data_IF_717349160974
#
_entry.id   IF_717349160974
#
_cell.length_a   1.000
_cell.length_b   1.000
_cell.length_c   1.000
_cell.angle_alpha   90.00
_cell.angle_beta   90.00
_cell.angle_gamma   90.00
#
_symmetry.space_group_name_H-M   'P 1'
#
loop_
_entity.id
_entity.type
_entity.pdbx_description
1 polymer ?
#
# COMPACT_ATOMS: atom_id res chain seq x y z
N UNK A 1 -9.21 11.54 -14.39
CA UNK A 1 -8.60 12.01 -13.32
C UNK A 1 -9.67 10.95 -12.18
N UNK A 2 -8.66 10.12 -11.47
CA UNK A 2 -9.71 9.64 -10.13
C UNK A 2 -9.92 10.95 -8.69
N UNK A 3 -11.01 10.81 -8.50
CA UNK A 3 -11.24 11.84 -7.01
C UNK A 3 -11.32 11.25 -6.00
N UNK A 4 -11.26 11.11 -5.01
CA UNK A 4 -11.58 10.58 -3.64
C UNK A 4 -11.96 12.19 -2.34
N UNK A 5 -12.33 11.79 -1.12
CA UNK A 5 -12.60 12.32 -0.48
C UNK A 5 -11.58 12.86 0.76
N UNK A 6 -11.27 13.47 1.49
CA UNK A 6 -10.60 14.31 2.34
C UNK A 6 -11.46 14.84 3.36
N UNK A 7 -11.98 14.38 4.63
CA UNK A 7 -13.29 14.99 5.24
C UNK A 7 -14.41 15.40 4.42
N UNK A 8 -14.85 14.61 3.40
CA UNK A 8 -16.15 15.31 2.68
C UNK A 8 -14.90 16.47 1.66
N UNK A 9 -14.06 16.57 1.41
CA UNK A 9 -13.53 17.31 0.59
C UNK A 9 -12.74 16.95 -0.75
N UNK A 10 -13.16 17.57 -2.08
CA UNK A 10 -12.65 16.58 -3.22
C UNK A 10 -11.15 16.93 -3.00
N UNK A 11 -10.45 15.29 -3.33
CA UNK A 11 -8.96 15.53 -3.75
C UNK A 11 -8.82 15.12 -5.27
N UNK A 12 -8.10 15.48 -5.52
CA UNK A 12 -7.51 15.01 -7.01
C UNK A 12 -5.95 13.87 -6.94
N UNK A 13 -6.59 13.00 -8.00
CA UNK A 13 -5.15 11.84 -8.10
C UNK A 13 -4.92 11.84 -9.59
N UNK A 14 -3.49 11.51 -9.26
CA UNK A 14 -2.46 11.74 -10.67
C UNK A 14 -2.41 10.35 -10.59
N UNK A 15 -2.05 9.81 -12.14
CA UNK A 15 -2.11 8.81 -13.00
C UNK A 15 -3.54 7.96 -12.95
N UNK A 16 -2.94 6.13 -13.63
CA UNK A 16 -4.05 6.03 -13.93
C UNK A 16 -3.97 4.28 -12.70
N UNK A 17 -4.84 4.17 -12.27
CA UNK A 17 -5.01 2.75 -11.57
C UNK A 17 -5.23 1.24 -12.26
N UNK A 18 -4.18 0.58 -12.27
CA UNK A 18 -4.17 -0.55 -12.66
C UNK A 18 -5.55 -1.11 -12.70
N UNK A 19 -6.21 -2.07 -13.80
CA UNK A 19 -7.23 -2.75 -13.86
C UNK A 19 -6.71 -3.98 -13.35
N UNK A 20 -7.65 -4.90 -12.38
CA UNK A 20 -7.60 -6.63 -12.68
C UNK A 20 -7.75 -7.11 -13.91
N UNK A 21 -6.76 -7.71 -13.78
CA UNK A 21 -5.59 -8.65 -15.11
C UNK A 21 -4.83 -8.07 -15.87
N UNK A 22 -4.78 -6.21 -15.54
CA UNK A 22 -3.02 -5.77 -16.46
C UNK A 22 -2.19 -6.23 -15.31
N UNK A 23 -0.52 -6.37 -15.75
CA UNK A 23 0.61 -6.19 -15.29
C UNK A 23 0.61 -5.26 -14.67
N UNK A 24 0.72 -5.50 -13.23
CA UNK A 24 1.04 -4.95 -11.88
C UNK A 24 2.61 -3.91 -12.52
N UNK A 25 2.46 -2.22 -12.78
CA UNK A 25 3.83 -1.24 -12.59
C UNK A 25 4.84 -1.92 -11.57
N UNK A 26 5.82 -1.84 -12.39
CA UNK A 26 7.02 -1.75 -11.20
C UNK A 26 7.12 -0.25 -10.40
N UNK A 27 8.03 -0.25 -9.36
CA UNK A 27 8.61 0.86 -8.31
C UNK A 27 9.43 0.40 -7.74
N UNK A 28 9.75 1.36 -6.98
CA UNK A 28 11.03 1.92 -5.83
C UNK A 28 10.14 2.51 -4.94
N UNK A 29 10.77 1.66 -3.95
CA UNK A 29 10.32 2.30 -2.52
C UNK A 29 11.73 2.15 -1.19
N UNK A 30 11.73 2.41 0.03
CA UNK A 30 12.74 3.04 0.45
C UNK A 30 12.78 1.99 1.99
N UNK A 31 13.56 0.65 2.12
CA UNK A 31 12.71 0.24 3.54
C UNK A 31 13.88 0.74 4.53
N UNK A 32 13.41 0.20 5.91
CA UNK A 32 14.06 1.04 7.25
C UNK A 32 15.17 0.73 7.19
N UNK A 33 16.31 -0.16 6.32
CA UNK A 33 17.88 -0.16 6.28
C UNK A 33 17.80 1.16 5.39
N UNK A 34 17.19 1.79 4.70
CA UNK A 34 17.68 2.98 3.61
C UNK A 34 17.67 2.03 2.37
N UNK A 35 17.85 0.73 2.25
CA UNK A 35 17.69 -0.02 0.99
C UNK A 35 16.60 0.53 0.26
N UNK A 36 16.79 0.05 -1.39
CA UNK A 36 15.86 0.48 -2.34
C UNK A 36 14.86 -1.51 -2.04
N UNK A 37 13.41 -1.60 -2.35
CA UNK A 37 12.98 -2.47 -3.41
C UNK A 37 12.23 -1.87 -4.49
N UNK A 38 11.82 -3.05 -5.27
CA UNK A 38 10.61 -2.84 -5.66
C UNK A 38 9.91 -4.34 -6.04
N UNK A 39 9.12 -4.50 -6.66
CA UNK A 39 8.35 -5.72 -7.26
C UNK A 39 8.87 -7.07 -6.95
N UNK A 40 10.25 -6.94 -7.81
CA UNK A 40 11.15 -8.20 -8.35
C UNK A 40 11.44 -8.89 -7.02
N UNK A 41 11.86 -8.27 -5.92
CA UNK A 41 12.01 -8.35 -4.47
C UNK A 41 11.84 -9.88 -4.15
N UNK A 42 10.08 -9.54 -4.65
CA UNK A 42 9.04 -10.29 -3.87
C UNK A 42 8.69 -11.46 -5.17
N UNK A 43 9.04 -11.40 -6.02
CA UNK A 43 9.10 -12.76 -7.19
C UNK A 43 8.21 -14.10 -6.57
N UNK A 44 7.29 -14.86 -7.70
CA UNK A 44 7.24 -15.79 -7.10
C UNK A 44 5.96 -15.44 -5.58
N UNK A 45 6.11 -14.84 -5.23
CA UNK A 45 4.83 -14.68 -4.38
C UNK A 45 3.86 -13.74 -4.54
N UNK A 46 2.45 -14.13 -3.77
CA UNK A 46 1.29 -12.92 -3.68
C UNK A 46 1.98 -11.88 -2.99
N UNK A 47 1.22 -10.85 -3.71
CA UNK A 47 1.35 -9.20 -2.98
C UNK A 47 0.36 -8.57 -2.32
N UNK A 48 -0.05 -8.12 -1.26
CA UNK A 48 -0.70 -7.05 -0.97
C UNK A 48 -0.20 -5.78 -0.63
N UNK A 49 -0.30 -5.31 -1.74
CA UNK A 49 0.27 -3.44 -1.69
C UNK A 49 -0.90 -2.30 -1.22
N UNK A 50 -0.17 -2.08 0.00
CA UNK A 50 -1.67 -0.86 1.17
C UNK A 50 -0.86 0.02 0.37
N UNK A 51 -1.14 1.22 -0.17
CA UNK A 51 -0.77 2.76 -0.07
C UNK A 51 -1.54 3.04 1.13
N UNK A 52 -0.86 4.11 1.80
CA UNK A 52 -1.16 4.59 2.72
C UNK A 52 -0.84 6.76 2.77
N UNK A 53 -1.55 7.26 2.94
CA UNK A 53 -0.95 8.89 3.15
C UNK A 53 0.29 8.88 4.32
N UNK A 54 0.26 8.15 5.46
CA UNK A 54 1.10 8.13 6.80
C UNK A 54 1.05 7.20 7.59
N UNK A 55 2.09 6.56 7.77
CA UNK A 55 1.51 5.32 9.36
C UNK A 55 1.33 5.83 10.46
N UNK A 56 1.68 7.11 10.54
CA UNK A 56 1.76 8.05 11.75
C UNK A 56 0.48 8.67 11.86
N UNK A 57 -0.51 8.26 12.23
CA UNK A 57 -2.36 8.25 12.26
C UNK A 57 -2.58 7.05 12.67
N UNK A 58 -3.68 6.96 13.64
CA UNK A 58 -4.39 6.35 13.88
C UNK A 58 -5.15 5.26 13.12
N UNK A 59 -5.72 5.69 12.22
CA UNK A 59 -6.58 4.48 10.76
C UNK A 59 -5.43 3.84 10.22
N UNK A 60 -4.17 4.41 9.75
CA UNK A 60 -3.38 3.74 9.27
C UNK A 60 -2.74 2.73 9.82
N UNK A 61 -2.24 2.67 11.32
CA UNK A 61 -2.07 2.04 12.25
C UNK A 61 -2.80 1.04 12.30
N UNK A 62 -4.41 1.10 12.38
CA UNK A 62 -5.41 0.01 12.48
C UNK A 62 -5.34 -0.85 10.91
N UNK A 63 -5.20 0.35 10.00
CA UNK A 63 -4.76 -1.26 8.72
C UNK A 63 -3.95 -1.62 8.92
N UNK A 64 -2.32 -1.14 9.09
CA UNK A 64 -1.80 -2.07 9.05
C UNK A 64 -1.30 -3.39 9.67
N UNK A 65 -2.04 -3.02 11.20
CA UNK A 65 -2.47 -4.03 12.19
C UNK A 65 -3.67 -5.28 11.88
N UNK A 66 -4.23 -4.75 10.86
CA UNK A 66 -5.25 -5.60 10.38
C UNK A 66 -4.80 -6.55 9.17
N UNK A 67 -3.79 -5.99 8.42
CA UNK A 67 -3.43 -6.83 7.63
C UNK A 67 -2.42 -7.88 7.66
N UNK A 68 -1.40 -7.07 9.08
CA UNK A 68 -0.02 -7.74 9.73
C UNK A 68 -0.62 -9.14 10.31
N UNK A 69 -2.28 -8.54 11.13
CA UNK A 69 -2.96 -10.08 11.65
C UNK A 69 -3.58 -11.04 10.76
N UNK A 70 -3.99 -10.57 9.74
CA UNK A 70 -4.80 -11.13 8.73
C UNK A 70 -4.17 -11.89 8.05
N UNK A 71 -3.24 -11.28 7.21
CA UNK A 71 -2.32 -11.80 6.25
C UNK A 71 -0.66 -12.94 6.70
N UNK A 72 -0.68 -12.39 8.53
CA UNK A 72 0.63 -13.36 8.51
C UNK A 72 0.75 -14.62 8.53
N UNK A 73 -0.32 -15.42 8.63
CA UNK A 73 -0.80 -16.85 8.62
C UNK A 73 -0.80 -17.27 7.04
N UNK A 74 -0.90 -16.32 6.00
CA UNK A 74 -1.09 -16.85 5.00
C UNK A 74 0.27 -17.24 4.10
N UNK A 75 0.82 -18.57 4.21
CA UNK A 75 1.94 -18.59 3.38
C UNK A 75 1.72 -18.35 1.83
N UNK A 76 3.08 -17.85 1.36
CA UNK A 76 3.17 -17.30 0.26
C UNK A 76 2.52 -15.95 -0.59
N UNK A 77 1.99 -15.29 0.56
CA UNK A 77 1.67 -14.00 0.94
C UNK A 77 2.48 -12.88 1.51
N UNK A 78 2.87 -12.05 1.03
CA UNK A 78 3.60 -10.76 1.50
C UNK A 78 2.90 -9.46 1.33
N UNK A 79 2.83 -8.47 2.35
CA UNK A 79 1.93 -7.06 2.37
C UNK A 79 3.10 -6.09 2.66
N UNK A 80 3.08 -5.05 1.38
CA UNK A 80 3.82 -4.31 1.10
C UNK A 80 2.96 -3.07 1.51
N UNK A 81 3.12 -2.32 2.93
CA UNK A 81 2.71 -1.24 3.23
C UNK A 81 3.28 -0.15 2.64
N UNK A 82 3.37 0.88 1.83
CA UNK A 82 4.08 2.24 0.92
C UNK A 82 3.66 3.40 1.47
N UNK A 83 4.14 4.05 1.90
CA UNK A 83 3.75 5.95 2.20
C UNK A 83 5.09 6.70 1.82
N UNK A 84 4.52 8.09 2.53
CA UNK A 84 5.66 8.97 2.19
C UNK A 84 6.55 9.14 3.43
N UNK A 85 6.00 8.37 4.20
CA UNK A 85 6.94 8.60 6.12
C UNK A 85 7.99 8.04 5.84
N UNK A 86 9.46 9.06 6.30
CA UNK A 86 10.55 8.39 6.47
C UNK A 86 10.73 7.24 7.13
N UNK A 87 11.86 6.51 6.66
CA UNK A 87 12.25 5.27 7.22
C UNK A 87 12.12 4.92 8.83
N UNK A 88 12.96 5.79 9.38
CA UNK A 88 13.06 5.97 10.43
C UNK A 88 12.04 6.05 11.74
N UNK A 89 10.42 6.26 10.58
CA UNK A 89 9.87 7.09 11.30
C UNK A 89 8.45 5.49 11.28
N UNK A 90 8.92 4.68 9.77
CA UNK A 90 8.20 3.83 9.64
C UNK A 90 8.92 2.81 10.60
N UNK A 91 10.29 2.88 10.89
CA UNK A 91 10.68 1.74 11.85
C UNK A 91 10.41 1.97 13.38
N UNK A 92 10.16 3.11 13.84
CA UNK A 92 9.57 3.41 15.00
C UNK A 92 8.30 2.87 15.21
N UNK A 93 7.27 3.23 13.93
CA UNK A 93 5.86 2.69 14.16
C UNK A 93 5.52 1.72 14.22
N UNK A 94 6.41 0.54 13.58
CA UNK A 94 6.33 -0.59 13.19
C UNK A 94 7.45 -1.49 14.96
N UNK A 95 8.17 -0.72 15.25
CA UNK A 95 8.34 -1.02 17.05
C UNK A 95 7.40 -1.09 17.64
N UNK A 96 6.75 0.25 18.11
CA UNK A 96 5.54 0.56 18.87
C UNK A 96 4.42 -0.49 18.52
N UNK A 97 4.22 -0.78 17.39
CA UNK A 97 3.26 -1.48 17.20
C UNK A 97 3.27 -2.97 17.14
N UNK A 98 4.58 -3.26 17.47
CA UNK A 98 4.85 -4.90 17.76
C UNK A 98 4.40 -5.58 16.31
N UNK A 99 5.24 -5.04 15.21
CA UNK A 99 4.45 -5.43 13.69
C UNK A 99 6.24 -6.22 13.44
N UNK A 100 6.12 -6.84 13.80
CA UNK A 100 7.79 -8.22 13.13
C UNK A 100 7.39 -9.23 12.40
N UNK A 101 6.37 -8.95 11.62
CA UNK A 101 6.00 -10.30 10.68
C UNK A 101 7.17 -10.59 10.06
N UNK A 102 7.44 -11.47 9.16
CA UNK A 102 8.46 -11.88 8.00
C UNK A 102 7.95 -11.65 6.80
N UNK A 103 6.38 -11.39 6.96
CA UNK A 103 5.61 -11.63 5.61
C UNK A 103 5.07 -9.72 5.64
N UNK A 104 5.41 -8.90 6.39
CA UNK A 104 4.89 -7.78 6.08
C UNK A 104 6.08 -6.85 5.82
N UNK A 105 6.51 -5.93 4.70
CA UNK A 105 7.34 -4.69 4.77
C UNK A 105 6.96 -3.64 4.67
N UNK A 106 7.48 -2.04 5.01
CA UNK A 106 7.33 -1.20 4.97
C UNK A 106 8.28 -0.58 4.40
N UNK A 107 7.62 0.31 2.85
CA UNK A 107 8.06 0.91 2.20
C UNK A 107 8.17 2.33 1.86
N UNK A 108 9.19 3.50 2.50
CA UNK A 108 9.03 4.88 1.93
C UNK A 108 9.23 5.09 0.38
N UNK A 109 7.88 5.67 -0.02
CA UNK A 109 8.77 6.70 -1.44
C UNK A 109 8.92 8.10 -1.53
N UNK A 110 9.76 8.39 -0.36
CA UNK A 110 10.05 9.51 -0.12
C UNK A 110 11.22 10.12 -1.19
N UNK A 111 12.02 9.41 -1.69
CA UNK A 111 13.09 9.23 -2.88
C UNK A 111 12.39 9.63 -4.12
N UNK A 112 10.98 8.83 -4.47
CA UNK A 112 10.56 8.36 -5.73
C UNK A 112 9.37 8.31 -5.37
N UNK A 113 8.37 9.08 -6.48
CA UNK A 113 7.02 8.66 -6.73
C UNK A 113 6.82 8.02 -7.46
N UNK A 114 6.91 6.89 -8.31
CA UNK A 114 6.49 6.04 -8.69
C UNK A 114 5.75 5.06 -8.80
N UNK A 115 5.64 4.59 -7.14
CA UNK A 115 4.29 3.74 -7.06
C UNK A 115 3.34 4.65 -6.90
N UNK A 116 3.41 5.64 -6.44
CA UNK A 116 1.71 6.29 -6.37
C UNK A 116 1.24 6.54 -7.76
N UNK A 117 2.20 7.64 -8.09
CA UNK A 117 2.08 7.78 -9.51
C UNK A 117 1.67 6.47 -10.38
N UNK A 118 2.53 5.36 -10.84
CA UNK A 118 1.67 4.61 -11.28
C UNK A 118 0.81 3.73 -10.78
N UNK A 119 0.55 3.66 -9.52
CA UNK A 119 -0.75 2.77 -9.12
C UNK A 119 -1.55 4.19 -8.85
N UNK A 120 -2.28 5.46 -9.51
CA UNK A 120 -3.15 6.57 -9.65
C UNK A 120 -3.63 6.69 -8.19
N UNK A 121 -2.32 6.51 -6.85
CA UNK A 121 -2.85 6.96 -5.89
C UNK A 121 -2.36 8.41 -5.31
N UNK A 122 -1.27 8.86 -6.25
CA UNK A 122 -0.40 10.37 -5.55
C UNK A 122 -1.23 11.51 -5.88
N UNK A 123 -2.01 12.09 -4.58
CA UNK A 123 -2.08 13.28 -4.21
C UNK A 123 -1.68 14.58 -5.13
N UNK A 124 -2.59 14.89 -5.66
CA UNK A 124 -2.32 16.39 -6.28
C UNK A 124 -2.44 17.87 -6.14
N UNK A 125 -3.46 17.49 -4.56
CA UNK A 125 -3.71 18.94 -4.45
C UNK A 125 -4.35 19.04 -2.92
N UNK A 126 -4.48 20.15 -2.32
CA UNK A 126 -5.14 20.09 -1.02
C UNK A 126 -3.66 19.70 0.07
N UNK A 127 -4.41 19.92 1.24
CA UNK A 127 -3.04 19.35 2.32
C UNK A 127 -2.54 18.55 2.55
N UNK A 128 -2.84 17.10 1.61
CA UNK A 128 -1.69 15.95 1.65
C UNK A 128 -1.00 15.99 0.27
N UNK A 129 -1.32 16.87 -0.50
CA UNK A 129 -0.14 17.24 -1.83
C UNK A 129 1.17 16.24 -1.51
N UNK A 130 1.37 15.27 -2.70
CA UNK A 130 2.66 14.77 -2.55
C UNK A 130 2.71 13.21 -1.31
N UNK A 131 1.24 12.87 -1.05
CA UNK A 131 1.12 11.58 -0.58
C UNK A 131 0.62 10.84 -1.25
N UNK A 132 0.20 9.49 -0.63
CA UNK A 132 -0.38 8.48 -1.37
C UNK A 132 -2.09 8.35 -0.94
N UNK A 133 -3.28 8.75 -1.46
CA UNK A 133 -4.26 8.43 -1.18
C UNK A 133 -4.13 7.08 -0.48
N UNK A 134 -5.41 6.40 0.19
CA UNK A 134 -5.53 5.43 0.63
C UNK A 134 -5.72 3.84 -0.25
N UNK A 135 -5.46 2.92 -0.83
CA UNK A 135 -5.33 2.47 -1.46
C UNK A 135 -5.10 0.24 -1.41
N UNK A 136 -5.81 -0.35 -1.86
CA UNK A 136 -5.24 -1.98 -1.60
C UNK A 136 -5.20 -2.52 -2.96
N UNK A 137 -3.73 -3.13 -3.04
CA UNK A 137 -4.05 -3.90 -4.37
C UNK A 137 -3.86 -5.53 -4.11
N UNK A 138 -3.84 -6.36 -5.14
CA UNK A 138 -3.84 -7.69 -4.63
C UNK A 138 -3.06 -7.92 -6.30
N UNK A 139 -2.24 -8.69 -5.57
CA UNK A 139 -1.19 -9.16 -7.41
C UNK A 139 -1.05 -10.27 -6.95
N UNK A 140 -1.08 -11.37 -8.46
CA UNK A 140 -0.25 -12.84 -8.04
C UNK A 140 1.03 -12.92 -8.13
N UNK A 141 1.54 -14.44 -8.47
CA UNK A 141 2.83 -14.91 -8.18
C UNK A 141 2.99 -14.13 -9.92
N UNK A 142 2.73 -14.13 -10.60
CA UNK A 142 3.40 -13.17 -11.87
C UNK A 142 3.27 -11.38 -12.12
N UNK A 143 2.73 -11.10 -10.78
CA UNK A 143 2.82 -9.74 -11.06
C UNK A 143 1.92 -8.95 -11.74
N UNK A 144 0.45 -9.99 -12.21
CA UNK A 144 -1.03 -9.81 -12.57
C UNK A 144 -2.10 -8.96 -11.10
N UNK A 145 -2.46 -7.81 -11.58
CA UNK A 145 -3.54 -7.18 -10.38
C UNK A 145 -4.58 -8.03 -10.65
N UNK A 146 -5.16 -8.76 -9.11
CA UNK A 146 -6.54 -9.53 -8.97
C UNK A 146 -7.73 -8.47 -8.19
N UNK A 147 -7.32 -7.64 -7.44
CA UNK A 147 -7.69 -7.00 -6.96
C UNK A 147 -7.18 -5.43 -7.03
N UNK A 148 -8.49 -4.39 -6.48
CA UNK A 148 -8.58 -3.03 -6.93
C UNK A 148 -8.86 -2.41 -5.84
N UNK A 149 -8.64 -1.66 -5.08
CA UNK A 149 -9.55 -0.87 -4.13
C UNK A 149 -9.40 0.69 -4.18
N UNK A 150 -9.13 1.86 -4.55
CA UNK A 150 -9.21 2.57 -3.96
C UNK A 150 -10.70 3.42 -2.82
N UNK A 151 -9.97 3.57 -1.92
CA UNK A 151 -10.77 4.38 -0.40
C UNK A 151 -11.08 5.43 -1.14
N UNK A 152 -12.58 5.55 -1.60
CA UNK A 152 -13.33 6.54 -1.25
C UNK A 152 -13.29 8.28 -0.52
N UNK A 153 -12.60 7.67 0.53
CA UNK A 153 -12.97 8.86 1.76
C UNK A 153 -12.01 8.53 2.71
N UNK A 154 -10.49 9.65 2.48
CA UNK A 154 -9.30 8.85 2.70
C UNK A 154 -9.12 8.64 4.20
N UNK A 155 -10.34 9.12 5.15
CA UNK A 155 -10.01 8.85 6.33
C UNK A 155 -10.85 7.42 6.82
N UNK A 156 -11.36 7.00 5.77
CA UNK A 156 -11.95 5.57 6.42
C UNK A 156 -11.12 4.04 6.26
N UNK A 157 -11.42 3.28 6.10
CA UNK A 157 -11.20 2.23 6.01
C UNK A 157 -11.10 1.12 4.98
N UNK A 158 -9.75 0.19 4.56
CA UNK A 158 -10.32 -0.57 3.06
C UNK A 158 -11.24 -1.85 3.54
N UNK A 159 -11.43 -2.57 2.49
CA UNK A 159 -11.77 -3.58 2.72
C UNK A 159 -11.43 -4.72 2.52
N UNK A 160 -10.59 -5.05 4.20
CA UNK A 160 -9.67 -6.33 4.91
C UNK A 160 -10.07 -7.47 3.90
N UNK A 161 -11.45 -7.77 4.21
CA UNK A 161 -11.89 -8.92 3.59
C UNK A 161 -12.26 -9.30 2.31
N UNK A 162 -11.89 -8.60 1.66
CA UNK A 162 -12.20 -9.03 0.10
C UNK A 162 -10.67 -8.82 -0.31
N UNK A 163 -9.41 -8.06 -0.23
CA UNK A 163 -8.28 -8.25 -0.28
C UNK A 163 -7.59 -9.27 0.56
N UNK A 164 -8.04 -9.84 1.42
CA UNK A 164 -7.49 -11.23 1.83
C UNK A 164 -7.72 -12.55 1.69
N UNK A 165 -9.39 -12.29 0.97
CA UNK A 165 -10.21 -13.74 0.06
C UNK A 165 -9.52 -13.07 -1.46
N UNK A 166 -8.97 -12.20 -2.29
CA UNK A 166 -8.36 -12.26 -3.58
C UNK A 166 -6.91 -12.46 -3.45
N UNK A 167 -6.43 -12.03 -1.98
CA UNK A 167 -4.35 -12.81 -1.67
C UNK A 167 -5.03 -14.56 -1.83
N UNK A 168 -6.12 -15.03 -0.72
CA UNK A 168 -5.82 -16.60 -1.26
C UNK A 168 -6.62 -16.86 -2.02
N UNK A 169 -7.14 -16.26 -2.99
CA UNK A 169 -7.28 -16.93 -4.58
C UNK A 169 -6.11 -16.54 -5.46
N UNK A 170 -5.09 -15.71 -5.40
CA UNK A 170 -4.03 -15.77 -6.41
C UNK A 170 -2.95 -16.24 -5.71
N UNK A 171 -3.15 -17.54 -5.06
CA UNK A 171 -1.94 -18.57 -4.56
C UNK A 171 -1.90 -19.81 -5.47
#
# INVERSE_FOLDING_TARGET
MTKVTLKGNPVQLEGKIPSPGDKAPDFKAIKQDLSEFSLKDYAGKVKILVAVPSLDTSVCALETKAFNEKAAGISGVTTLVISGDLPFAMGRFCSTEGINSPNLVTGSQYRDFSFSKAYGTHIADGPLKGLSARAVFVLDKSDTVRYVEIVPEITTEPNYTAAIAAANAAL
#
